data_IF_718734101090
#
_entry.id   IF_718734101090
#
_cell.length_a   1.000
_cell.length_b   1.000
_cell.length_c   1.000
_cell.angle_alpha   90.00
_cell.angle_beta   90.00
_cell.angle_gamma   90.00
#
_symmetry.space_group_name_H-M   'P 1'
#
loop_
_entity.id
_entity.type
_entity.pdbx_description
1 polymer ?
#
# COMPACT_ATOMS: atom_id res chain seq x y z
N UNK A 1 -39.49 -6.03 -49.74
CA UNK A 1 -39.25 -6.63 -48.19
C UNK A 1 -37.66 -6.45 -48.05
N UNK A 2 -37.60 -4.55 -46.89
CA UNK A 2 -35.88 -4.26 -46.54
C UNK A 2 -36.23 -3.94 -45.62
N UNK A 3 -36.57 -4.84 -44.09
CA UNK A 3 -37.03 -4.27 -42.80
C UNK A 3 -36.46 -5.47 -41.87
N UNK A 4 -34.87 -5.75 -41.96
CA UNK A 4 -33.97 -6.91 -40.91
C UNK A 4 -32.99 -6.30 -40.91
N UNK A 5 -32.17 -5.24 -40.89
CA UNK A 5 -31.17 -5.32 -40.49
C UNK A 5 -30.46 -3.86 -39.85
N UNK A 6 -31.09 -3.88 -38.70
CA UNK A 6 -31.25 -3.15 -37.52
C UNK A 6 -31.04 -2.93 -35.70
N UNK A 7 -30.79 -4.35 -35.69
CA UNK A 7 -30.95 -4.87 -34.39
C UNK A 7 -29.88 -5.20 -33.45
N UNK A 8 -28.59 -5.41 -34.63
CA UNK A 8 -27.84 -6.19 -34.43
C UNK A 8 -26.53 -5.27 -33.69
N UNK A 9 -26.66 -3.88 -33.71
CA UNK A 9 -26.32 -2.54 -32.85
C UNK A 9 -25.84 -2.34 -31.89
N UNK A 10 -26.90 -2.84 -31.06
CA UNK A 10 -26.91 -2.61 -29.44
C UNK A 10 -26.88 -3.62 -28.02
N UNK A 11 -26.14 -5.02 -28.83
CA UNK A 11 -25.91 -5.83 -28.32
C UNK A 11 -24.58 -5.72 -27.44
N UNK A 12 -23.52 -5.09 -28.46
CA UNK A 12 -22.75 -4.92 -28.20
C UNK A 12 -22.00 -4.03 -26.82
N UNK A 13 -22.88 -2.84 -26.84
CA UNK A 13 -22.41 -1.71 -25.54
C UNK A 13 -22.58 -2.52 -23.92
N UNK A 14 -23.43 -4.16 -24.15
CA UNK A 14 -23.82 -3.97 -22.74
C UNK A 14 -23.55 -4.67 -22.20
N UNK A 15 -21.99 -5.45 -22.29
CA UNK A 15 -20.56 -5.87 -21.64
C UNK A 15 -20.06 -4.92 -20.91
N UNK A 16 -20.10 -3.67 -20.38
CA UNK A 16 -19.40 -2.77 -20.13
C UNK A 16 -18.64 -3.54 -18.47
N UNK A 17 -18.17 -4.42 -18.49
CA UNK A 17 -17.97 -4.56 -17.24
C UNK A 17 -17.36 -3.61 -16.19
N UNK A 18 -17.97 -2.97 -15.42
CA UNK A 18 -17.19 -1.93 -14.37
C UNK A 18 -15.80 -2.55 -14.43
N UNK A 19 -14.84 -1.47 -14.36
CA UNK A 19 -13.45 -1.96 -14.54
C UNK A 19 -13.51 -1.21 -13.03
N UNK A 20 -13.14 -1.76 -11.65
CA UNK A 20 -13.50 -2.02 -10.75
C UNK A 20 -11.76 -1.80 -10.30
N UNK A 21 -11.20 -0.79 -10.22
CA UNK A 21 -9.95 -0.49 -9.83
C UNK A 21 -9.43 -0.81 -8.30
N UNK A 22 -8.44 -1.84 -8.16
CA UNK A 22 -7.82 -2.18 -7.15
C UNK A 22 -7.08 -1.11 -6.07
N UNK A 23 -8.13 -1.42 -4.68
CA UNK A 23 -7.82 -0.79 -3.79
C UNK A 23 -7.09 -1.46 -2.30
N UNK A 24 -7.00 -0.49 -1.75
CA UNK A 24 -6.17 -0.81 -0.21
C UNK A 24 -7.45 0.14 0.93
N UNK A 25 -7.40 -0.96 2.09
CA UNK A 25 -8.04 -0.50 2.96
C UNK A 25 -7.36 -0.53 4.44
N UNK A 26 -7.48 -0.01 5.50
CA UNK A 26 -7.74 -0.29 6.53
C UNK A 26 -8.57 -0.46 6.90
N UNK A 27 -8.36 -2.07 7.63
CA UNK A 27 -9.95 -2.54 8.23
C UNK A 27 -9.58 -3.27 10.17
N UNK A 28 -10.74 -2.49 10.76
CA UNK A 28 -10.54 -2.32 12.51
C UNK A 28 -9.16 -1.51 12.78
N UNK A 29 -8.87 -2.14 14.30
CA UNK A 29 -8.13 -1.91 14.99
C UNK A 29 -8.25 -0.78 15.61
N UNK A 30 -7.64 0.27 16.36
CA UNK A 30 -8.22 1.31 17.44
C UNK A 30 -7.29 2.56 16.79
N UNK A 31 -7.98 3.84 16.35
CA UNK A 31 -7.96 4.50 15.73
C UNK A 31 -6.98 5.53 17.09
N UNK A 32 -5.34 6.21 16.16
CA UNK A 32 -4.49 7.07 17.06
C UNK A 32 -3.78 7.98 16.14
N UNK A 33 -2.98 8.61 16.78
CA UNK A 33 -1.93 9.07 16.31
C UNK A 33 -0.65 8.32 16.60
N UNK A 34 0.12 8.55 15.96
CA UNK A 34 1.93 8.40 16.30
C UNK A 34 2.41 9.26 17.36
N UNK A 35 2.54 8.38 18.56
CA UNK A 35 3.26 9.25 19.78
C UNK A 35 4.11 10.52 19.51
N UNK A 36 3.81 11.40 19.68
CA UNK A 36 5.01 12.58 19.64
C UNK A 36 4.83 13.44 17.73
N UNK A 37 4.17 12.66 17.36
CA UNK A 37 4.06 12.87 16.08
C UNK A 37 5.33 13.54 14.93
N UNK A 38 5.52 14.09 14.46
CA UNK A 38 6.80 14.48 14.12
C UNK A 38 7.73 15.10 14.54
N UNK A 39 7.67 15.72 16.26
CA UNK A 39 9.14 16.29 16.90
C UNK A 39 9.99 15.25 17.12
N UNK A 40 9.38 13.96 17.52
CA UNK A 40 10.52 13.34 17.73
C UNK A 40 10.37 11.72 16.36
N UNK A 41 10.04 11.92 15.85
CA UNK A 41 9.55 10.92 14.49
C UNK A 41 10.68 11.48 13.24
N UNK A 42 11.22 11.20 13.21
CA UNK A 42 12.24 11.70 11.88
C UNK A 42 12.22 11.47 10.74
N UNK A 43 11.81 10.51 10.48
CA UNK A 43 11.36 9.85 8.88
C UNK A 43 10.40 10.58 8.86
N UNK A 44 9.04 10.79 9.63
CA UNK A 44 8.05 11.30 9.29
C UNK A 44 7.79 13.14 8.92
N UNK A 45 9.06 13.44 9.85
CA UNK A 45 9.47 14.77 9.19
C UNK A 45 10.49 15.12 7.87
N UNK A 46 10.85 14.28 7.04
CA UNK A 46 10.93 14.14 5.71
C UNK A 46 10.10 13.40 4.85
N UNK A 47 8.90 13.06 4.94
CA UNK A 47 8.00 12.13 4.28
C UNK A 47 7.24 13.67 3.49
N UNK A 48 7.53 14.17 2.58
CA UNK A 48 6.99 15.23 1.86
C UNK A 48 5.19 14.99 1.68
N UNK A 49 4.75 15.96 2.26
CA UNK A 49 3.20 15.79 2.55
C UNK A 49 2.71 15.20 3.63
N UNK A 50 3.68 14.78 4.39
CA UNK A 50 2.55 14.33 5.73
C UNK A 50 3.06 15.30 6.64
N UNK A 51 2.95 16.36 7.18
CA UNK A 51 2.52 17.03 8.34
C UNK A 51 1.30 16.45 9.72
N UNK A 52 2.68 16.04 10.64
CA UNK A 52 1.76 15.16 11.78
C UNK A 52 0.73 16.33 12.45
N UNK A 53 -0.07 15.41 13.54
CA UNK A 53 -0.57 14.07 13.44
C UNK A 53 -0.57 13.57 12.26
N UNK A 54 -0.41 11.94 11.65
CA UNK A 54 -0.07 11.33 10.93
C UNK A 54 -1.65 10.41 11.93
N UNK A 55 -3.06 10.44 11.17
CA UNK A 55 -4.12 10.03 11.92
C UNK A 55 -4.43 8.62 11.16
N UNK A 56 -4.52 7.64 11.97
CA UNK A 56 -4.44 6.10 11.47
C UNK A 56 -4.85 5.20 12.50
N UNK A 57 -4.12 3.90 12.48
CA UNK A 57 -4.71 2.54 13.73
C UNK A 57 -3.66 2.05 13.87
N UNK A 58 -3.79 1.84 15.29
CA UNK A 58 -2.74 0.26 15.62
C UNK A 58 -3.61 -1.18 15.50
N UNK A 59 -3.30 -2.20 15.77
CA UNK A 59 -3.65 -3.50 15.79
C UNK A 59 -4.61 -3.65 14.43
N UNK A 60 -4.50 -2.73 13.14
CA UNK A 60 -5.34 -3.17 12.07
C UNK A 60 -4.81 -3.99 10.93
N UNK A 61 -5.89 -4.19 9.87
CA UNK A 61 -5.62 -5.32 9.08
C UNK A 61 -5.46 -4.54 7.82
N UNK A 62 -4.83 -4.81 6.62
CA UNK A 62 -4.63 -4.07 5.48
C UNK A 62 -5.38 -5.44 4.52
N UNK A 63 -6.50 -5.00 4.20
CA UNK A 63 -7.47 -5.42 3.30
C UNK A 63 -6.93 -5.00 1.62
N UNK A 64 -6.79 -5.81 0.89
CA UNK A 64 -7.08 -5.54 -0.75
C UNK A 64 -8.59 -6.10 -1.53
N UNK A 65 -8.70 -5.22 -1.95
CA UNK A 65 -10.02 -5.60 -3.08
C UNK A 65 -9.96 -5.05 -4.19
N UNK A 66 -10.56 -5.85 -5.02
CA UNK A 66 -10.84 -5.77 -6.40
C UNK A 66 -9.31 -6.15 -7.12
N UNK A 67 -8.36 -6.49 -6.98
CA UNK A 67 -7.07 -7.05 -7.47
C UNK A 67 -7.70 -7.99 -8.47
N UNK A 68 -7.25 -7.63 -10.02
CA UNK A 68 -6.92 -8.86 -10.98
C UNK A 68 -6.01 -10.07 -10.96
N UNK A 69 -5.81 -10.58 -11.83
CA UNK A 69 -5.15 -11.36 -12.03
C UNK A 69 -3.57 -11.29 -12.15
N UNK A 70 -3.85 -9.36 -12.93
CA UNK A 70 -2.20 -8.83 -13.18
C UNK A 70 -2.13 -7.28 -12.71
N UNK A 71 -2.98 -7.55 -11.20
CA UNK A 71 -2.40 -5.67 -10.71
C UNK A 71 -1.62 -6.63 -9.72
N UNK A 72 -1.14 -5.28 -9.81
CA UNK A 72 0.19 -5.73 -8.59
C UNK A 72 0.22 -4.41 -7.56
N UNK A 73 0.18 -5.25 -6.31
CA UNK A 73 0.85 -4.45 -4.84
C UNK A 73 2.58 -3.47 -5.56
N UNK A 74 2.69 -2.29 -5.47
CA UNK A 74 4.06 -2.10 -5.32
C UNK A 74 4.37 -1.67 -3.74
N UNK A 75 5.43 -1.81 -3.11
CA UNK A 75 6.28 -1.94 -2.03
C UNK A 75 7.24 -1.08 -2.05
N UNK A 76 7.30 -0.07 -1.36
CA UNK A 76 8.18 0.90 -1.16
C UNK A 76 9.03 1.19 0.25
N UNK A 77 10.21 0.81 0.40
CA UNK A 77 10.79 1.40 1.83
C UNK A 77 11.17 2.97 1.65
N UNK A 78 10.63 3.48 2.32
CA UNK A 78 10.73 5.21 3.12
C UNK A 78 12.05 5.09 3.84
N UNK A 79 12.21 4.88 4.77
CA UNK A 79 13.01 4.89 5.36
C UNK A 79 13.31 4.30 6.66
N UNK A 80 14.03 4.54 7.58
CA UNK A 80 14.09 4.09 9.21
C UNK A 80 14.84 4.86 9.88
N UNK A 81 14.84 4.75 11.04
CA UNK A 81 15.42 4.89 12.20
C UNK A 81 15.70 4.28 13.15
N UNK A 82 16.38 3.57 13.31
CA UNK A 82 16.20 2.23 14.63
C UNK A 82 17.39 1.81 15.20
N UNK A 83 17.58 1.40 16.55
CA UNK A 83 19.04 0.57 16.80
C UNK A 83 18.92 -0.25 16.23
N UNK A 84 17.75 -1.24 16.08
CA UNK A 84 17.88 -2.62 15.69
C UNK A 84 17.88 -2.96 14.29
N UNK A 85 17.77 -3.89 13.63
CA UNK A 85 17.48 -3.82 12.27
C UNK A 85 16.27 -5.01 12.22
N UNK A 86 15.51 -3.92 11.46
CA UNK A 86 14.05 -4.17 11.23
C UNK A 86 14.07 -4.63 9.80
N UNK A 87 13.28 -5.88 9.22
CA UNK A 87 12.70 -6.35 8.23
C UNK A 87 11.21 -6.40 7.94
N UNK A 88 11.22 -6.17 6.58
CA UNK A 88 9.80 -6.21 5.77
C UNK A 88 9.68 -6.98 4.72
N UNK A 89 8.55 -7.89 4.67
CA UNK A 89 8.81 -8.97 4.11
C UNK A 89 7.31 -9.08 3.68
N UNK A 90 7.40 -8.74 2.15
CA UNK A 90 5.96 -9.04 1.29
C UNK A 90 6.08 -9.88 0.28
N UNK A 91 5.11 -11.02 -0.29
CA UNK A 91 5.50 -11.68 -1.51
C UNK A 91 6.77 -12.28 -1.72
N UNK A 92 7.38 -12.63 -2.42
CA UNK A 92 8.82 -12.78 -2.69
C UNK A 92 10.10 -11.77 -2.18
N UNK A 93 9.99 -10.57 -2.01
CA UNK A 93 10.19 -9.67 -1.68
C UNK A 93 10.61 -9.16 -0.15
N UNK A 94 11.68 -8.72 0.45
CA UNK A 94 12.28 -8.31 1.37
C UNK A 94 13.12 -7.27 1.49
N UNK A 95 13.34 -6.43 2.69
CA UNK A 95 14.46 -5.48 2.83
C UNK A 95 14.55 -5.43 4.57
N UNK A 96 15.72 -5.51 4.78
CA UNK A 96 16.26 -5.41 6.08
C UNK A 96 17.38 -4.51 6.74
N UNK A 97 16.58 -3.52 7.07
CA UNK A 97 17.37 -2.45 7.31
C UNK A 97 18.91 -2.37 7.91
N UNK A 98 20.34 -1.79 8.27
CA UNK A 98 21.58 -2.49 8.76
C UNK A 98 21.30 -1.56 9.89
N UNK A 99 20.30 -1.12 10.95
CA UNK A 99 20.47 -0.26 12.24
C UNK A 99 20.96 0.77 11.77
N UNK A 100 20.70 1.58 12.95
CA UNK A 100 21.33 3.02 13.26
C UNK A 100 20.22 3.85 12.40
N UNK A 101 20.91 5.02 11.96
CA UNK A 101 20.18 6.23 11.68
C UNK A 101 20.45 6.42 10.17
N UNK A 102 19.10 6.22 9.31
CA UNK A 102 19.03 7.18 7.80
C UNK A 102 18.05 8.05 8.16
N UNK A 103 18.29 8.81 7.74
CA UNK A 103 17.34 9.95 8.29
C UNK A 103 17.86 10.91 6.95
N UNK A 104 16.71 11.02 5.67
CA UNK A 104 17.32 12.41 4.60
C UNK A 104 16.00 12.65 4.07
N UNK A 105 16.01 13.32 3.12
CA UNK A 105 14.76 13.86 2.49
C UNK A 105 14.36 12.92 1.45
N UNK A 106 13.14 11.86 1.60
CA UNK A 106 12.61 10.49 1.65
C UNK A 106 11.87 10.84 -0.22
N UNK A 107 12.21 11.56 -1.33
CA UNK A 107 11.48 11.59 -2.15
C UNK A 107 11.70 10.20 -3.09
N UNK A 108 12.85 9.71 -2.95
CA UNK A 108 13.01 7.85 -3.45
C UNK A 108 12.93 6.56 -2.82
N UNK A 109 12.50 5.96 -2.61
CA UNK A 109 12.42 4.69 -1.84
C UNK A 109 13.73 4.14 -1.72
N UNK A 110 14.40 3.48 -0.77
CA UNK A 110 15.60 3.14 -0.77
C UNK A 110 15.30 1.63 -1.01
N UNK A 111 14.39 1.01 -1.25
CA UNK A 111 14.23 -0.51 -1.91
C UNK A 111 12.85 -0.30 -1.97
N UNK A 112 12.78 -0.96 -3.81
CA UNK A 112 11.13 -1.09 -4.05
C UNK A 112 11.13 -2.61 -4.46
N UNK A 113 9.49 -3.30 -4.21
CA UNK A 113 9.45 -4.17 -5.59
C UNK A 113 8.00 -4.17 -5.90
N UNK A 114 7.43 -5.22 -6.30
CA UNK A 114 5.87 -5.65 -6.89
C UNK A 114 5.64 -6.81 -6.39
N UNK A 115 4.74 -7.00 -5.50
CA UNK A 115 4.26 -8.26 -5.91
C UNK A 115 3.20 -8.48 -6.19
N UNK A 116 2.85 -9.84 -6.97
CA UNK A 116 2.26 -10.35 -8.00
C UNK A 116 1.15 -11.36 -7.35
N UNK A 117 -0.10 -11.68 -7.95
CA UNK A 117 -1.31 -12.37 -7.37
C UNK A 117 -1.80 -11.96 -6.37
N UNK A 118 -1.77 -10.88 -6.08
CA UNK A 118 -2.95 -10.62 -4.66
C UNK A 118 -3.88 -10.76 -5.16
N UNK A 119 -4.90 -11.71 -3.93
CA UNK A 119 -6.36 -12.27 -3.88
C UNK A 119 -7.04 -10.68 -3.49
N UNK A 120 -8.32 -10.25 -3.73
CA UNK A 120 -9.33 -9.90 -2.45
C UNK A 120 -8.99 -10.74 -0.96
N UNK A 121 -9.08 -9.45 -0.10
CA UNK A 121 -8.96 -10.30 1.66
C UNK A 121 -7.47 -9.25 2.03
N UNK A 122 -7.08 -9.75 2.93
CA UNK A 122 -5.75 -9.62 3.87
C UNK A 122 -4.03 -9.39 2.74
N UNK A 123 -4.07 -8.63 3.17
CA UNK A 123 -2.71 -9.01 2.53
C UNK A 123 -1.69 -9.51 3.16
N UNK A 124 -0.60 -10.40 2.60
CA UNK A 124 0.40 -10.73 3.16
C UNK A 124 1.38 -10.88 3.49
N UNK A 125 2.06 -9.80 4.35
CA UNK A 125 3.57 -8.68 4.71
C UNK A 125 3.38 -9.64 6.45
N UNK A 126 4.87 -9.29 6.91
CA UNK A 126 5.24 -9.46 8.25
C UNK A 126 6.42 -8.21 7.86
N UNK A 127 6.89 -8.03 9.50
CA UNK A 127 7.57 -6.77 10.14
C UNK A 127 8.36 -8.19 11.00
N UNK A 128 9.63 -8.14 10.94
CA UNK A 128 10.70 -8.45 12.34
C UNK A 128 11.42 -7.63 12.72
N UNK A 129 12.46 -7.62 13.83
CA UNK A 129 13.33 -7.35 14.52
C UNK A 129 14.05 -7.90 14.73
N UNK A 130 15.74 -7.85 15.02
CA UNK A 130 16.62 -8.51 15.44
C UNK A 130 16.68 -7.89 16.94
N UNK A 131 15.76 -7.32 17.67
CA UNK A 131 15.63 -7.08 19.12
C UNK A 131 15.46 -7.24 20.27
N UNK A 132 15.74 -7.47 21.24
CA UNK A 132 14.93 -8.48 22.79
C UNK A 132 13.73 -8.19 23.09
N UNK A 133 12.91 -8.38 22.53
CA UNK A 133 11.79 -7.76 22.98
C UNK A 133 10.68 -8.81 22.33
N UNK A 134 9.72 -8.80 23.39
CA UNK A 134 8.56 -9.93 23.90
C UNK A 134 8.06 -10.54 22.71
N UNK A 135 7.52 -9.72 21.78
CA UNK A 135 7.26 -9.76 20.47
C UNK A 135 8.25 -9.15 19.09
N UNK A 136 8.88 -10.20 18.48
CA UNK A 136 9.74 -9.48 17.85
C UNK A 136 9.39 -9.45 16.20
N UNK A 137 7.65 -9.98 16.30
CA UNK A 137 7.43 -10.10 15.10
C UNK A 137 5.73 -9.86 14.85
N UNK A 138 5.26 -9.18 13.96
CA UNK A 138 3.98 -9.08 13.80
C UNK A 138 3.41 -8.96 12.23
N UNK A 139 2.30 -9.51 11.81
CA UNK A 139 2.14 -9.48 10.43
C UNK A 139 1.02 -9.10 10.17
N UNK A 140 0.49 -8.79 9.56
CA UNK A 140 -1.50 -8.17 8.57
C UNK A 140 -1.91 -9.29 9.62
N UNK A 141 -2.74 -8.51 10.04
CA UNK A 141 -4.02 -9.66 10.59
C UNK A 141 -3.75 -10.41 11.79
N UNK A 142 -2.55 -9.83 12.30
CA UNK A 142 -1.98 -10.17 13.90
C UNK A 142 -0.78 -8.88 14.43
N UNK A 143 -1.33 -7.87 14.49
CA UNK A 143 -0.58 -6.67 14.54
C UNK A 143 -0.96 -6.40 16.12
N UNK A 144 -0.01 -5.90 16.90
CA UNK A 144 -0.22 -5.59 18.40
C UNK A 144 -0.76 -3.91 18.00
N UNK A 145 -1.84 -3.60 19.42
CA UNK A 145 -1.88 -2.48 19.62
C UNK A 145 -0.71 -1.57 20.12
N UNK A 146 0.09 -0.14 20.33
CA UNK A 146 0.91 0.37 20.75
C UNK A 146 1.19 -0.23 22.29
N UNK A 147 2.09 -1.27 22.64
CA UNK A 147 2.14 -2.17 24.03
C UNK A 147 3.85 -1.58 23.80
N UNK A 148 4.30 -1.24 25.10
CA UNK A 148 5.77 -0.90 24.88
C UNK A 148 6.32 -2.58 25.03
N UNK A 149 7.88 -2.25 24.71
CA UNK A 149 8.42 -3.33 24.57
C UNK A 149 7.99 -4.91 23.86
N UNK A 150 6.96 -4.50 22.75
CA UNK A 150 6.56 -5.41 21.51
C UNK A 150 6.69 -4.60 20.19
N UNK A 151 7.40 -5.14 19.01
CA UNK A 151 7.30 -4.67 17.83
C UNK A 151 5.89 -4.39 17.48
N UNK A 152 5.36 -3.23 16.35
CA UNK A 152 4.06 -3.26 16.43
C UNK A 152 3.93 -2.29 14.85
N UNK A 153 3.09 -1.78 13.91
CA UNK A 153 2.62 -1.19 12.89
C UNK A 153 1.53 -0.23 13.26
N UNK A 154 1.82 1.29 13.22
CA UNK A 154 0.59 2.43 13.04
C UNK A 154 0.45 2.16 11.28
N UNK A 155 -0.88 2.01 11.12
CA UNK A 155 -1.20 1.85 9.58
C UNK A 155 -2.19 3.40 9.24
N UNK A 156 -1.43 4.06 8.17
CA UNK A 156 -2.27 4.76 7.94
C UNK A 156 -2.34 5.21 6.66
N UNK A 157 -3.64 6.00 5.87
CA UNK A 157 -3.19 6.58 4.43
C UNK A 157 -3.46 8.17 4.71
N UNK A 158 -2.67 8.68 4.83
CA UNK A 158 -2.13 10.24 4.88
C UNK A 158 -1.95 10.80 3.31
N UNK A 159 -3.19 11.41 3.20
CA UNK A 159 -3.25 12.43 1.73
C UNK A 159 -2.18 12.45 0.77
N UNK A 160 -2.50 11.48 0.06
CA UNK A 160 -1.94 10.77 -1.12
C UNK A 160 -3.55 10.82 -2.06
N UNK A 161 -3.86 11.35 -2.75
CA UNK A 161 -4.85 11.67 -3.92
C UNK A 161 -4.78 10.28 -4.64
N UNK A 162 -3.94 9.43 -4.88
CA UNK A 162 -3.26 7.84 -5.07
C UNK A 162 -3.60 6.78 -4.47
N UNK A 163 -4.69 7.02 -3.63
CA UNK A 163 -4.81 5.32 -2.59
C UNK A 163 -3.87 4.80 -2.31
N UNK A 164 -2.99 5.38 -1.58
CA UNK A 164 -1.07 4.75 -0.96
C UNK A 164 -1.56 4.34 0.36
N UNK A 165 -0.93 3.85 1.24
CA UNK A 165 -1.00 3.30 2.02
C UNK A 165 0.29 3.25 2.88
N UNK A 166 0.57 3.92 4.15
CA UNK A 166 1.96 3.60 4.54
C UNK A 166 2.18 3.03 6.02
N UNK A 167 2.62 2.17 6.63
CA UNK A 167 2.74 1.49 7.51
C UNK A 167 4.30 2.21 8.18
N UNK A 168 4.23 2.71 9.65
CA UNK A 168 5.17 3.05 10.13
C UNK A 168 5.19 1.82 11.28
N UNK A 169 6.49 0.99 11.30
CA UNK A 169 6.80 -0.16 12.19
C UNK A 169 7.56 0.72 13.36
N UNK A 170 7.40 0.05 14.66
CA UNK A 170 7.84 0.07 15.61
C UNK A 170 8.41 -1.52 16.60
N UNK A 171 9.89 -1.13 16.21
CA UNK A 171 10.23 -2.60 16.32
C UNK A 171 10.46 -3.03 18.54
N UNK A 172 9.57 -1.67 19.53
CA UNK A 172 9.35 -1.90 20.56
C UNK A 172 10.79 -1.51 21.41
N UNK A 173 11.81 -1.35 21.04
CA UNK A 173 12.89 -0.09 21.00
C UNK A 173 14.11 -0.55 22.51
N UNK A 174 15.35 -0.43 22.30
CA UNK A 174 16.41 -1.31 23.54
C UNK A 174 16.34 -0.29 24.51
N UNK A 175 15.89 1.20 24.59
CA UNK A 175 15.90 2.17 25.79
C UNK A 175 15.71 3.20 25.34
N UNK A 176 14.56 3.57 26.34
CA UNK A 176 14.09 4.83 26.65
C UNK A 176 12.67 4.88 25.48
N UNK A 177 11.76 5.66 25.69
CA UNK A 177 10.35 5.54 24.98
C UNK A 177 10.25 6.23 23.52
N UNK A 178 11.13 5.21 22.79
CA UNK A 178 10.97 5.11 21.11
C UNK A 178 9.87 5.05 20.42
N UNK A 179 9.12 5.40 21.24
CA UNK A 179 7.75 4.97 20.58
C UNK A 179 7.16 5.68 19.74
N UNK A 180 8.03 6.48 18.94
CA UNK A 180 7.52 7.50 18.20
C UNK A 180 7.42 6.45 16.62
N UNK A 181 7.41 5.29 16.03
CA UNK A 181 7.20 4.37 14.85
C UNK A 181 8.03 4.60 13.80
N UNK A 182 9.30 5.27 14.11
CA UNK A 182 10.08 5.85 12.52
C UNK A 182 11.47 4.12 12.51
N UNK A 183 11.44 3.43 12.96
CA UNK A 183 11.82 2.05 13.29
C UNK A 183 12.03 1.31 11.58
N UNK A 184 11.17 1.55 10.59
CA UNK A 184 10.74 0.93 9.40
C UNK A 184 10.03 1.51 9.03
N UNK A 185 9.58 2.36 7.70
CA UNK A 185 8.53 3.00 7.03
C UNK A 185 8.42 2.71 5.94
N UNK A 186 7.04 2.09 5.55
CA UNK A 186 6.78 0.99 4.48
C UNK A 186 5.87 1.64 3.67
N UNK A 187 5.96 2.28 2.04
CA UNK A 187 4.76 3.12 1.22
C UNK A 187 4.05 1.66 0.56
N UNK A 188 2.53 1.22 0.47
CA UNK A 188 1.81 0.59 -0.30
C UNK A 188 1.35 1.22 -1.15
N UNK A 189 0.96 0.44 -2.26
CA UNK A 189 0.27 1.34 -3.26
C UNK A 189 -0.19 0.29 -4.55
N UNK A 190 -1.42 0.04 -4.78
CA UNK A 190 -1.84 -0.74 -6.10
C UNK A 190 -1.52 0.28 -7.23
N UNK A 191 -0.62 -0.64 -8.35
CA UNK A 191 -0.43 -0.69 -9.16
C UNK A 191 -1.39 -0.85 -10.95
N UNK A 192 -2.12 -0.16 -10.83
CA UNK A 192 -3.47 -1.08 -11.60
C UNK A 192 -3.08 -0.83 -13.08
N UNK A 193 -3.53 -1.45 -13.77
CA UNK A 193 -3.07 -1.42 -15.42
C UNK A 193 -3.59 -0.44 -15.73
N UNK A 194 -2.94 0.10 -16.95
CA UNK A 194 -3.33 1.03 -17.78
C UNK A 194 -4.71 1.25 -18.21
N UNK A 195 -6.12 1.34 -17.72
CA UNK A 195 -7.36 0.91 -18.46
C UNK A 195 -7.95 1.93 -19.47
N UNK A 196 -6.69 2.61 -19.84
CA UNK A 196 -7.02 3.22 -20.82
C UNK A 196 -5.88 2.84 -22.13
N UNK A 197 -5.44 1.49 -22.15
CA UNK A 197 -5.01 0.81 -23.18
C UNK A 197 -6.41 -0.16 -23.74
N UNK A 198 -7.04 -0.56 -22.64
CA UNK A 198 -8.14 -0.92 -22.72
C UNK A 198 -9.50 -0.45 -23.53
N UNK A 199 -9.57 0.84 -23.05
CA UNK A 199 -10.29 2.43 -23.62
C UNK A 199 -9.88 2.45 -24.70
N UNK A 200 -8.72 2.44 -25.49
CA UNK A 200 -8.27 2.72 -26.37
C UNK A 200 -8.04 2.10 -27.63
N UNK A 201 -7.88 0.76 -27.22
CA UNK A 201 -8.35 -0.08 -28.20
C UNK A 201 -9.85 -0.88 -28.71
N UNK A 202 -10.50 -0.42 -27.65
CA UNK A 202 -11.73 -0.83 -27.78
C UNK A 202 -12.10 0.54 -28.61
N UNK A 203 -12.08 1.86 -28.28
CA UNK A 203 -12.24 2.69 -28.91
C UNK A 203 -11.95 2.71 -30.47
N UNK A 204 -10.41 2.52 -30.39
CA UNK A 204 -10.34 2.97 -32.05
C UNK A 204 -11.06 1.49 -32.55
N UNK A 205 -11.00 0.21 -32.17
CA UNK A 205 -11.60 -1.11 -33.01
C UNK A 205 -13.40 -0.91 -33.07
N UNK A 206 -13.86 0.08 -32.19
CA UNK A 206 -15.18 0.79 -32.41
C UNK A 206 -15.19 1.67 -33.81
N UNK A 207 -13.96 2.37 -33.47
CA UNK A 207 -14.14 3.62 -35.34
C UNK A 207 -13.51 2.62 -36.44
N UNK A 208 -12.69 2.28 -36.28
CA UNK A 208 -12.22 1.21 -37.34
C UNK A 208 -13.51 0.35 -37.92
N UNK A 209 -14.07 -0.32 -37.00
CA UNK A 209 -15.44 -0.75 -37.53
C UNK A 209 -16.81 -0.11 -38.32
N UNK A 210 -16.47 1.27 -37.76
CA UNK A 210 -17.87 2.09 -38.30
C UNK A 210 -17.23 2.64 -39.61
N UNK A 211 -15.82 2.54 -39.71
CA UNK A 211 -15.47 3.50 -41.14
C UNK A 211 -15.91 2.37 -42.28
N UNK A 212 -15.57 0.91 -41.60
CA UNK A 212 -15.73 0.12 -42.95
C UNK A 212 -16.97 -0.24 -43.31
N UNK A 213 -18.47 0.70 -42.47
CA UNK A 213 -19.60 0.38 -42.98
C UNK A 213 -19.98 1.34 -43.72
N UNK A 214 -19.29 2.54 -43.98
CA UNK A 214 -19.49 3.57 -44.87
C UNK A 214 -19.07 3.73 -45.93
N UNK A 215 -17.77 2.43 -46.06
CA UNK A 215 -17.81 2.22 -47.51
C UNK A 215 -18.52 0.84 -48.55
#
# INVERSE_FOLDING_TARGET
MKKILMTTAAVVLAFATSASAATLSIVGGSGASIPFGSQQNDVLNNIAGISAPAAGFFGSTISAAGFGANDKLLVEIMGYEAGFKNTFTAGAGSFTSPGGLLVGTLTTPLARWTVSGISDGNLSFTFSTNGSVANPSVANGSDNLNISGSANFFASQVVEQNGALWLFFDDGGAFGDDDNHDDLVVRLSAVPLPAGAILLLTGLGALAMRRRKTA
#
